data_IF_020239799330
#
_entry.id   IF_020239799330
#
_cell.length_a   1.000
_cell.length_b   1.000
_cell.length_c   1.000
_cell.angle_alpha   90.00
_cell.angle_beta   90.00
_cell.angle_gamma   90.00
#
_symmetry.space_group_name_H-M   'P 1'
#
loop_
_entity.id
_entity.type
_entity.pdbx_description
1 polymer ?
#
# COMPACT_ATOMS: atom_id res chain seq x y z
N UNK A 1 7.04 46.28 19.37
CA UNK A 1 7.65 45.24 18.23
C UNK A 1 7.24 43.68 18.86
N UNK A 2 6.50 43.15 18.64
CA UNK A 2 6.32 41.30 18.65
C UNK A 2 7.97 40.78 18.08
N UNK A 3 8.78 40.56 19.73
CA UNK A 3 10.05 39.95 19.32
C UNK A 3 9.61 37.97 19.14
N UNK A 4 9.88 37.63 17.75
CA UNK A 4 9.69 36.64 17.58
C UNK A 4 8.13 36.19 16.53
N UNK A 5 8.41 35.07 16.13
CA UNK A 5 7.25 34.60 15.02
C UNK A 5 7.77 34.31 13.85
N UNK A 6 7.13 33.47 13.10
CA UNK A 6 7.29 32.41 11.75
C UNK A 6 7.34 31.17 12.22
N UNK A 7 7.15 30.05 11.33
CA UNK A 7 6.84 28.46 11.24
C UNK A 7 8.14 27.95 11.68
N UNK A 8 8.25 27.35 12.68
CA UNK A 8 9.70 26.32 12.92
C UNK A 8 9.34 24.48 12.72
N UNK A 9 10.32 24.22 12.21
CA UNK A 9 10.31 22.65 12.19
C UNK A 9 11.13 21.95 13.55
N UNK A 10 12.47 22.98 13.65
CA UNK A 10 13.27 22.69 14.36
C UNK A 10 13.28 23.88 15.87
N UNK A 11 14.18 23.92 17.10
CA UNK A 11 14.25 24.94 18.50
C UNK A 11 15.68 25.18 16.82
N UNK A 12 15.84 25.73 16.72
CA UNK A 12 17.28 26.78 15.53
C UNK A 12 16.82 28.23 16.35
N UNK A 13 16.45 28.85 16.66
CA UNK A 13 15.80 30.21 17.16
C UNK A 13 17.50 30.71 18.15
N UNK A 14 17.82 31.86 17.49
CA UNK A 14 18.29 32.80 18.09
C UNK A 14 17.93 33.64 19.05
N UNK A 15 17.35 34.22 18.54
CA UNK A 15 16.73 35.61 19.63
C UNK A 15 15.43 35.33 20.61
N UNK A 16 15.63 35.77 21.61
CA UNK A 16 14.86 35.53 23.02
C UNK A 16 13.51 36.17 22.29
N UNK A 17 12.40 35.18 22.50
CA UNK A 17 10.98 35.74 21.94
C UNK A 17 10.04 34.34 21.95
N UNK A 18 8.99 34.89 21.44
CA UNK A 18 7.54 33.43 21.67
C UNK A 18 7.44 33.20 20.30
N UNK A 19 7.60 31.62 19.87
CA UNK A 19 7.69 30.97 18.83
C UNK A 19 6.46 29.86 18.99
N UNK A 20 5.24 29.95 17.91
CA UNK A 20 4.22 29.68 18.40
C UNK A 20 4.04 29.03 17.13
N UNK A 21 4.02 27.32 16.89
CA UNK A 21 3.79 27.01 15.43
C UNK A 21 2.15 26.59 15.62
N UNK A 22 1.35 27.22 14.86
CA UNK A 22 -0.36 26.23 14.56
C UNK A 22 -0.27 25.43 13.91
N UNK A 23 0.08 24.39 14.79
CA UNK A 23 -0.16 23.09 13.30
C UNK A 23 -1.24 22.30 13.67
N UNK A 24 -2.30 22.58 12.80
CA UNK A 24 -3.09 21.19 13.32
C UNK A 24 -2.89 19.89 13.77
N UNK A 25 -3.25 20.39 15.12
CA UNK A 25 -3.66 18.88 15.68
C UNK A 25 -4.24 17.64 14.77
N UNK A 26 -3.85 16.47 13.95
CA UNK A 26 -4.98 16.14 13.88
C UNK A 26 -5.63 15.91 14.96
N UNK A 27 -6.82 16.40 14.43
CA UNK A 27 -7.91 15.81 15.21
C UNK A 27 -7.59 14.58 15.34
N UNK A 28 -8.23 13.74 16.26
CA UNK A 28 -8.02 12.77 16.72
C UNK A 28 -9.95 12.87 16.45
N UNK A 29 -10.43 13.06 15.58
CA UNK A 29 -12.11 13.08 15.10
C UNK A 29 -12.23 11.62 14.93
N UNK A 30 -13.84 11.14 15.34
CA UNK A 30 -14.38 10.90 14.97
C UNK A 30 -15.36 10.73 13.34
N UNK A 31 -13.91 11.23 12.42
CA UNK A 31 -14.44 10.96 11.12
C UNK A 31 -13.60 9.67 10.43
N UNK A 32 -14.17 9.42 9.24
CA UNK A 32 -13.85 8.47 8.25
C UNK A 32 -12.32 8.38 8.01
N UNK A 33 -11.29 7.79 8.42
CA UNK A 33 -9.78 7.70 7.39
C UNK A 33 -10.36 7.42 6.01
N UNK A 34 -9.44 7.81 5.40
CA UNK A 34 -8.87 7.78 4.20
C UNK A 34 -8.49 6.63 3.48
N UNK A 35 -9.02 6.08 2.39
CA UNK A 35 -8.43 4.73 1.96
C UNK A 35 -7.73 4.64 0.19
N UNK A 36 -7.05 3.83 -0.22
CA UNK A 36 -6.30 3.99 -1.04
C UNK A 36 -4.42 3.28 -0.80
N UNK A 37 -4.40 2.92 0.24
CA UNK A 37 -2.80 2.31 0.76
C UNK A 37 -3.10 1.26 0.58
N UNK A 38 -1.91 0.77 -0.17
CA UNK A 38 -1.76 -0.40 -0.82
C UNK A 38 -0.72 -0.85 0.58
N UNK A 39 0.02 -2.16 0.46
CA UNK A 39 1.40 -2.38 0.50
C UNK A 39 1.84 -3.87 0.07
N UNK A 40 2.70 -4.05 -1.01
CA UNK A 40 3.58 -5.34 -1.50
C UNK A 40 5.05 -5.45 -0.90
N UNK A 41 5.02 -6.54 -1.26
CA UNK A 41 6.74 -7.06 -0.87
C UNK A 41 6.80 -7.33 -2.53
N UNK A 42 8.02 -6.71 -3.33
CA UNK A 42 8.74 -6.48 -4.54
C UNK A 42 9.66 -7.17 -5.07
N UNK A 43 9.85 -7.67 -5.81
CA UNK A 43 11.23 -8.36 -6.50
C UNK A 43 11.78 -7.19 -7.57
N UNK A 44 13.13 -6.40 -7.24
CA UNK A 44 13.34 -5.43 -7.95
C UNK A 44 14.88 -5.30 -8.20
N UNK A 45 15.43 -4.99 -9.56
CA UNK A 45 16.64 -4.95 -9.72
C UNK A 45 17.31 -3.41 -9.62
N UNK A 46 16.43 -2.45 -8.93
CA UNK A 46 17.09 -1.46 -8.44
C UNK A 46 15.72 -1.02 -6.92
N UNK A 47 15.92 -0.31 -6.33
CA UNK A 47 15.39 0.49 -5.22
C UNK A 47 16.10 0.31 -3.81
N UNK A 48 15.32 -0.02 -2.61
CA UNK A 48 15.79 0.47 -1.47
C UNK A 48 15.69 -0.47 -0.63
N UNK A 49 17.12 -0.96 0.05
CA UNK A 49 17.36 -2.44 0.38
C UNK A 49 16.69 -2.32 2.20
N UNK A 50 15.77 -3.16 2.50
CA UNK A 50 15.36 -3.95 3.70
C UNK A 50 14.52 -2.99 4.50
N UNK A 51 14.30 -2.01 4.03
CA UNK A 51 13.22 -1.11 4.53
C UNK A 51 12.14 -1.09 3.72
N UNK A 52 11.06 -0.87 4.26
CA UNK A 52 9.49 -0.18 4.02
C UNK A 52 9.74 0.95 3.40
N UNK A 53 9.08 1.42 1.98
CA UNK A 53 9.48 2.85 1.88
C UNK A 53 7.99 3.28 1.18
N UNK A 54 7.63 4.24 1.42
CA UNK A 54 6.53 4.67 0.91
C UNK A 54 6.74 5.12 -0.75
N UNK A 55 5.55 5.28 -1.68
CA UNK A 55 5.32 5.60 -3.11
C UNK A 55 4.12 6.02 -3.27
N UNK A 56 3.83 7.08 -3.50
CA UNK A 56 2.85 7.96 -3.66
C UNK A 56 2.05 7.65 -5.46
N UNK A 57 1.16 8.02 -5.55
CA UNK A 57 0.99 7.85 -7.10
C UNK A 57 1.87 8.96 -7.95
N UNK A 58 1.41 10.04 -7.36
CA UNK A 58 2.65 11.26 -7.90
C UNK A 58 3.83 11.39 -7.82
N UNK A 59 4.15 10.51 -6.83
CA UNK A 59 5.79 10.02 -6.99
C UNK A 59 6.21 8.85 -7.97
N UNK A 60 5.42 8.11 -7.95
CA UNK A 60 5.74 7.27 -9.44
C UNK A 60 5.37 7.42 -10.37
N UNK A 61 4.97 8.53 -10.81
CA UNK A 61 4.72 9.39 -12.11
C UNK A 61 6.11 9.52 -12.84
N UNK A 62 6.40 10.61 -11.65
CA UNK A 62 7.39 11.67 -11.44
C UNK A 62 8.70 11.44 -11.13
N UNK A 63 9.14 10.45 -10.12
CA UNK A 63 10.08 9.91 -10.12
C UNK A 63 10.37 8.22 -10.60
N UNK A 64 9.94 7.45 -11.07
CA UNK A 64 9.84 6.72 -11.22
C UNK A 64 11.03 5.77 -11.17
N UNK A 65 12.12 6.99 -12.10
CA UNK A 65 13.46 6.18 -12.56
C UNK A 65 14.88 6.20 -11.02
N UNK A 66 14.04 7.49 -10.44
CA UNK A 66 15.21 7.28 -8.99
C UNK A 66 14.37 6.25 -8.18
N UNK A 67 12.94 5.78 -7.95
CA UNK A 67 12.57 4.86 -7.13
C UNK A 67 12.59 3.57 -7.76
N UNK A 68 12.80 3.24 -8.64
CA UNK A 68 12.53 2.04 -9.35
C UNK A 68 13.18 2.38 -10.65
N UNK A 69 14.37 2.66 -10.89
CA UNK A 69 15.44 2.62 -11.82
C UNK A 69 14.72 2.58 -13.34
N UNK A 70 13.86 2.80 -13.72
CA UNK A 70 13.30 2.80 -14.62
C UNK A 70 12.35 3.67 -14.98
N UNK A 71 11.52 4.48 -16.16
CA UNK A 71 10.67 5.46 -16.57
C UNK A 71 9.69 4.92 -16.25
N UNK A 72 8.37 5.62 -16.22
CA UNK A 72 7.61 5.30 -16.07
C UNK A 72 6.84 4.51 -16.76
N UNK A 73 6.77 4.76 -18.06
CA UNK A 73 6.47 3.85 -19.36
C UNK A 73 6.92 2.38 -19.02
N UNK A 74 8.05 2.20 -18.88
CA UNK A 74 8.86 1.19 -18.95
C UNK A 74 7.99 -0.53 -18.23
N UNK A 75 8.05 -0.78 -19.16
CA UNK A 75 7.74 -2.75 -19.06
C UNK A 75 7.75 -2.98 -17.66
N UNK A 76 9.00 -2.97 -17.15
CA UNK A 76 9.45 -3.46 -15.89
C UNK A 76 8.29 -3.06 -14.57
N UNK A 77 8.21 -2.00 -14.85
CA UNK A 77 6.82 -1.18 -13.87
C UNK A 77 5.42 -1.35 -14.13
N UNK A 78 4.88 -2.19 -15.08
CA UNK A 78 3.68 -2.85 -16.08
C UNK A 78 2.74 -2.95 -14.93
N UNK A 79 3.18 -3.32 -13.41
CA UNK A 79 2.41 -4.33 -12.20
C UNK A 79 2.17 -2.96 -11.52
N UNK A 80 3.31 -1.87 -11.42
CA UNK A 80 2.81 -0.86 -10.32
C UNK A 80 1.64 0.24 -11.16
N UNK A 81 1.97 0.09 -12.58
CA UNK A 81 1.31 0.99 -12.81
C UNK A 81 -0.60 0.52 -13.12
N UNK A 82 -0.23 -1.01 -13.20
CA UNK A 82 -2.46 -1.64 -12.84
C UNK A 82 -2.35 -1.49 -11.30
N UNK A 83 -1.58 -1.00 -10.26
CA UNK A 83 -2.00 -0.65 -9.06
C UNK A 83 -2.41 0.00 -8.82
N UNK A 84 -1.53 1.06 -9.24
CA UNK A 84 -2.10 2.87 -8.96
C UNK A 84 -2.95 3.50 -9.87
N UNK A 85 -3.52 2.60 -10.56
CA UNK A 85 -4.57 3.16 -11.37
C UNK A 85 -5.83 2.89 -10.21
N UNK A 86 -5.83 2.60 -9.00
CA UNK A 86 -6.76 2.69 -7.99
C UNK A 86 -6.47 3.02 -6.71
N UNK A 87 -5.14 2.86 -6.62
CA UNK A 87 -4.19 3.11 -5.42
C UNK A 87 -4.00 4.23 -5.34
N UNK A 88 -3.79 4.49 -3.69
CA UNK A 88 -2.95 6.56 -4.05
C UNK A 88 -1.54 5.93 -3.19
N UNK A 89 -1.53 5.48 -2.37
CA UNK A 89 0.13 5.16 -2.18
C UNK A 89 0.32 3.84 -1.83
N UNK A 90 1.66 3.45 -2.24
CA UNK A 90 2.09 1.64 -1.71
C UNK A 90 3.02 2.17 -0.93
N UNK A 91 2.96 1.44 0.09
CA UNK A 91 4.02 1.27 0.84
C UNK A 91 5.23 -0.64 0.46
N UNK A 92 5.98 -0.34 -0.32
CA UNK A 92 6.59 -1.10 -0.67
C UNK A 92 8.19 -1.90 0.00
N UNK A 93 8.22 -2.91 -0.31
CA UNK A 93 9.66 -3.25 0.35
C UNK A 93 10.09 -4.06 -0.71
N UNK A 94 11.73 -3.97 -0.69
CA UNK A 94 12.30 -4.52 -1.78
C UNK A 94 12.72 -6.69 -1.27
N UNK A 95 12.53 -7.16 -1.70
CA UNK A 95 12.86 -8.47 -1.55
C UNK A 95 14.13 -9.10 -1.44
N UNK A 96 14.59 -9.00 -2.66
CA UNK A 96 16.16 -9.55 -3.06
C UNK A 96 17.27 -8.39 -3.51
N UNK A 97 17.65 -8.41 -2.04
CA UNK A 97 19.27 -7.61 -1.66
C UNK A 97 20.12 -8.30 -2.36
N UNK A 98 20.84 -7.30 -3.19
CA UNK A 98 21.83 -8.18 -3.70
C UNK A 98 23.09 -7.39 -3.63
N UNK A 99 24.13 -7.08 -4.85
CA UNK A 99 25.09 -6.45 -4.57
C UNK A 99 25.16 -4.47 -4.94
N UNK A 100 26.02 -3.76 -4.69
CA UNK A 100 25.36 -2.60 -5.47
C UNK A 100 26.64 -2.70 -6.70
N UNK A 101 26.59 -2.23 -7.75
CA UNK A 101 27.16 -1.83 -8.78
C UNK A 101 28.50 -1.04 -8.13
N UNK A 102 29.54 -0.90 -8.80
CA UNK A 102 30.61 0.19 -8.13
C UNK A 102 31.53 0.41 -9.25
N UNK A 103 32.42 1.43 -9.31
CA UNK A 103 33.41 1.68 -10.00
C UNK A 103 34.52 2.37 -9.35
N UNK A 104 35.69 3.54 -9.82
CA UNK A 104 36.59 3.90 -8.87
C UNK A 104 35.94 5.52 -8.40
N UNK A 105 35.24 5.92 -9.09
CA UNK A 105 34.37 7.35 -9.15
C UNK A 105 33.00 6.88 -7.95
N UNK A 106 32.06 5.39 -8.02
CA UNK A 106 31.18 5.91 -7.21
C UNK A 106 30.80 4.30 -6.74
N UNK A 107 29.73 4.17 -5.77
CA UNK A 107 28.92 3.37 -6.08
C UNK A 107 27.60 3.59 -6.09
N UNK A 108 26.85 2.77 -6.48
CA UNK A 108 25.12 2.63 -7.08
C UNK A 108 24.86 2.89 -5.67
N UNK A 109 23.98 3.75 -5.55
CA UNK A 109 22.70 3.98 -4.51
C UNK A 109 22.38 2.79 -3.48
N UNK A 110 21.63 1.95 -4.51
CA UNK A 110 20.58 0.84 -4.21
C UNK A 110 21.18 -0.83 -4.71
N UNK A 111 21.31 -1.48 -4.51
CA UNK A 111 21.72 -3.15 -5.15
C UNK A 111 20.80 -3.54 -6.15
N UNK A 112 21.43 -4.09 -6.89
CA UNK A 112 20.55 -5.07 -8.00
C UNK A 112 21.46 -4.26 -9.64
N UNK A 113 21.16 -5.42 -10.38
CA UNK A 113 21.47 -4.99 -11.59
C UNK A 113 21.62 -3.77 -12.87
N UNK A 114 20.35 -3.30 -12.40
CA UNK A 114 20.07 -2.12 -12.67
C UNK A 114 21.28 -0.93 -12.55
N UNK A 115 21.44 -1.13 -11.77
CA UNK A 115 23.58 -0.03 -10.98
C UNK A 115 24.38 -0.77 -12.16
N UNK A 116 24.37 -1.29 -12.75
CA UNK A 116 25.41 -1.37 -13.78
C UNK A 116 24.96 -0.75 -15.20
N UNK A 117 24.19 -0.62 -14.93
CA UNK A 117 23.84 0.54 -16.68
C UNK A 117 23.85 2.18 -16.81
N UNK A 118 24.48 2.16 -14.74
CA UNK A 118 24.76 3.81 -14.40
C UNK A 118 26.55 3.71 -15.07
N UNK A 119 26.38 4.90 -16.24
CA UNK A 119 28.08 5.44 -15.94
C UNK A 119 28.56 6.71 -15.53
N UNK A 120 29.96 6.98 -15.44
CA UNK A 120 30.45 8.28 -15.63
C UNK A 120 31.59 8.69 -15.80
N UNK A 121 31.63 9.76 -16.67
CA UNK A 121 31.84 10.55 -17.77
C UNK A 121 32.57 11.50 -17.03
N UNK A 122 34.02 11.27 -16.88
CA UNK A 122 35.09 12.85 -16.69
C UNK A 122 35.33 13.37 -17.82
N UNK A 123 34.84 14.89 -18.24
CA UNK A 123 35.44 15.69 -19.19
C UNK A 123 36.69 16.75 -18.19
N UNK A 124 37.49 17.40 -19.01
CA UNK A 124 37.71 18.98 -18.53
C UNK A 124 37.41 19.87 -18.74
N UNK A 125 37.02 20.86 -17.91
CA UNK A 125 35.90 21.94 -17.96
C UNK A 125 36.93 22.93 -19.13
N UNK A 126 36.38 23.07 -20.34
CA UNK A 126 36.69 24.38 -21.20
C UNK A 126 37.06 25.68 -21.18
N UNK A 127 36.21 26.02 -19.73
CA UNK A 127 35.98 27.44 -19.39
C UNK A 127 37.00 27.75 -18.37
N UNK A 128 37.32 26.71 -17.36
CA UNK A 128 38.30 27.04 -16.23
C UNK A 128 39.38 25.53 -16.11
N UNK A 129 40.10 25.20 -16.69
CA UNK A 129 41.02 24.19 -16.69
C UNK A 129 41.17 23.60 -15.65
N UNK A 130 41.21 24.27 -14.63
CA UNK A 130 41.39 23.42 -12.87
C UNK A 130 39.94 21.92 -12.60
N UNK A 131 39.17 22.55 -13.40
CA UNK A 131 37.62 21.76 -13.17
C UNK A 131 37.26 21.09 -14.03
N UNK A 132 36.62 20.34 -13.33
CA UNK A 132 35.90 18.98 -14.31
C UNK A 132 34.80 18.78 -14.30
N UNK A 133 34.42 18.11 -15.47
CA UNK A 133 32.32 18.14 -16.20
C UNK A 133 32.38 16.80 -15.71
N UNK A 134 31.71 16.63 -14.52
CA UNK A 134 31.46 15.15 -13.79
C UNK A 134 29.80 14.91 -14.51
N UNK A 135 29.55 13.90 -15.41
CA UNK A 135 28.24 13.75 -15.68
C UNK A 135 27.86 12.01 -15.21
N UNK A 136 26.89 12.22 -14.69
CA UNK A 136 26.28 10.33 -14.56
C UNK A 136 24.86 10.11 -15.77
N UNK A 137 25.57 9.30 -16.52
CA UNK A 137 24.20 8.44 -16.99
C UNK A 137 24.15 7.45 -16.47
N UNK A 138 22.93 6.70 -17.05
CA UNK A 138 21.89 5.57 -16.57
C UNK A 138 21.08 5.41 -18.24
N UNK A 139 22.05 3.97 -18.33
CA UNK A 139 22.15 3.81 -20.25
C UNK A 139 22.30 4.99 -20.64
N UNK A 140 21.38 5.68 -21.54
CA UNK A 140 22.19 6.81 -22.18
C UNK A 140 21.45 7.65 -22.02
N UNK A 141 21.07 8.23 -20.99
CA UNK A 141 20.15 9.37 -20.44
C UNK A 141 21.21 9.76 -19.19
N UNK A 142 21.64 11.08 -19.62
CA UNK A 142 21.93 12.29 -18.49
C UNK A 142 21.06 12.49 -17.05
N UNK A 143 21.48 11.59 -16.24
CA UNK A 143 20.80 11.94 -14.82
C UNK A 143 21.38 12.77 -13.85
N UNK A 144 22.60 13.21 -14.02
CA UNK A 144 23.28 14.00 -13.16
C UNK A 144 24.38 14.93 -14.27
N UNK A 145 24.54 15.77 -13.72
CA UNK A 145 25.86 16.84 -14.52
C UNK A 145 26.50 18.01 -13.45
N UNK A 146 27.90 17.62 -12.86
CA UNK A 146 28.47 18.69 -11.65
C UNK A 146 29.63 19.32 -12.54
N UNK A 147 30.31 20.54 -11.89
CA UNK A 147 31.50 20.93 -12.34
C UNK A 147 31.93 20.88 -10.94
N UNK A 148 33.33 20.71 -10.73
CA UNK A 148 33.71 20.77 -9.58
C UNK A 148 35.01 20.84 -9.81
N UNK A 149 36.18 21.28 -9.08
CA UNK A 149 37.67 20.93 -9.10
C UNK A 149 38.11 19.42 -8.52
N UNK A 150 37.74 19.14 -7.47
CA UNK A 150 38.00 17.46 -6.99
C UNK A 150 36.95 16.65 -6.23
N UNK A 151 37.02 15.18 -6.56
CA UNK A 151 35.72 14.40 -5.76
C UNK A 151 35.14 14.48 -4.35
N UNK A 152 35.89 15.23 -3.70
CA UNK A 152 35.40 15.49 -2.19
C UNK A 152 33.70 16.61 -2.45
N UNK A 153 33.90 17.84 -3.64
CA UNK A 153 33.41 18.73 -4.02
C UNK A 153 31.90 18.03 -4.69
N UNK A 154 31.66 17.17 -5.53
CA UNK A 154 30.77 16.55 -5.51
C UNK A 154 29.93 16.20 -4.43
N UNK A 155 28.35 16.42 -5.33
CA UNK A 155 27.16 16.00 -4.31
C UNK A 155 26.84 15.17 -4.57
N UNK A 156 26.22 14.41 -3.66
CA UNK A 156 25.60 13.19 -3.88
C UNK A 156 23.74 13.04 -4.31
N UNK A 157 23.63 12.12 -5.53
CA UNK A 157 22.29 12.06 -5.70
C UNK A 157 21.34 11.35 -5.83
N UNK A 158 20.63 10.86 -6.19
CA UNK A 158 19.57 9.31 -6.05
C UNK A 158 19.68 8.55 -6.86
N UNK A 159 20.87 8.34 -7.61
CA UNK A 159 21.35 7.47 -8.03
C UNK A 159 22.54 6.55 -7.63
N UNK A 160 24.07 7.37 -6.95
CA UNK A 160 25.20 7.39 -6.44
C UNK A 160 25.43 7.84 -5.48
N UNK A 161 26.35 6.96 -4.73
CA UNK A 161 26.88 7.94 -3.56
C UNK A 161 28.44 7.91 -4.16
N UNK A 162 29.08 8.77 -4.12
CA UNK A 162 30.70 9.32 -4.65
C UNK A 162 31.58 9.39 -3.80
N UNK A 163 32.69 8.61 -4.53
CA UNK A 163 34.12 7.98 -3.35
C UNK A 163 34.45 9.21 -3.23
N UNK A 164 34.40 9.93 -2.50
CA UNK A 164 35.04 11.41 -2.19
C UNK A 164 36.75 11.36 -1.97
N UNK A 165 37.08 10.62 -1.57
CA UNK A 165 38.37 10.26 -1.42
C UNK A 165 39.26 10.08 -2.78
N UNK A 166 38.82 9.65 -4.36
CA UNK A 166 39.04 9.36 -5.18
C UNK A 166 39.49 10.46 -5.86
N UNK A 167 40.81 10.22 -7.05
CA UNK A 167 41.12 11.05 -8.13
C UNK A 167 40.49 11.71 -9.41
N UNK A 168 39.85 12.41 -9.70
CA UNK A 168 39.73 13.05 -11.10
C UNK A 168 40.51 12.38 -12.30
N UNK A 169 39.87 11.71 -13.00
CA UNK A 169 40.52 11.75 -14.23
C UNK A 169 39.44 11.29 -15.64
N UNK A 170 40.25 12.42 -16.24
CA UNK A 170 39.32 12.42 -17.78
C UNK A 170 39.00 10.84 -18.29
N UNK A 171 37.84 10.43 -18.42
CA UNK A 171 37.48 9.36 -19.05
C UNK A 171 36.39 9.33 -20.49
N UNK A 172 35.90 8.46 -21.07
CA UNK A 172 34.90 8.55 -21.97
C UNK A 172 33.52 8.27 -21.71
N UNK A 173 33.67 7.25 -20.37
CA UNK A 173 32.43 6.80 -19.49
C UNK A 173 33.08 5.26 -19.06
N UNK A 174 33.01 5.04 -17.58
CA UNK A 174 33.17 4.40 -16.95
C UNK A 174 32.14 3.62 -16.34
N UNK A 175 31.93 3.07 -16.82
CA UNK A 175 30.52 2.18 -15.89
C UNK A 175 30.63 1.87 -14.42
N UNK A 176 29.71 1.48 -13.98
CA UNK A 176 29.68 1.11 -12.76
C UNK A 176 29.40 -0.99 -13.00
N UNK A 177 30.12 -1.64 -12.21
CA UNK A 177 30.04 -2.96 -12.01
C UNK A 177 30.10 -3.67 -10.83
N UNK A 178 29.43 -5.07 -10.89
CA UNK A 178 29.42 -5.63 -10.03
C UNK A 178 28.30 -5.60 -9.27
N UNK A 179 27.17 -4.98 -9.66
CA UNK A 179 25.63 -4.87 -8.43
C UNK A 179 24.84 -6.24 -9.43
N UNK A 180 24.49 -7.24 -8.52
CA UNK A 180 23.49 -7.98 -8.52
C UNK A 180 22.11 -8.24 -8.09
N UNK A 181 21.04 -8.57 -8.27
CA UNK A 181 19.86 -9.20 -7.61
C UNK A 181 20.00 -10.41 -6.37
N UNK A 182 19.75 -10.15 -5.73
CA UNK A 182 19.43 -11.28 -4.71
C UNK A 182 18.75 -12.13 -4.73
N UNK A 183 19.00 -13.14 -4.18
CA UNK A 183 17.45 -14.34 -4.29
C UNK A 183 16.36 -14.07 -3.48
N UNK A 184 15.15 -14.70 -3.86
CA UNK A 184 14.34 -14.85 -2.55
C UNK A 184 13.97 -16.03 -2.20
N UNK A 185 14.00 -15.74 -0.90
CA UNK A 185 13.48 -16.87 -0.05
C UNK A 185 12.54 -16.58 0.96
N UNK A 186 11.73 -17.71 1.47
CA UNK A 186 10.66 -17.48 2.54
C UNK A 186 11.50 -16.23 3.30
N UNK A 187 12.29 -16.64 4.37
CA UNK A 187 12.86 -15.55 5.27
C UNK A 187 12.79 -14.05 4.56
N UNK A 188 13.19 -13.81 3.28
CA UNK A 188 12.87 -12.60 2.84
C UNK A 188 11.48 -12.04 3.16
N UNK A 189 11.07 -12.89 2.66
CA UNK A 189 9.01 -12.87 3.02
C UNK A 189 8.93 -11.98 4.43
N UNK A 190 9.25 -12.98 5.28
CA UNK A 190 9.23 -13.18 6.52
C UNK A 190 9.64 -11.70 7.41
N UNK A 191 10.95 -10.93 6.90
CA UNK A 191 11.57 -9.81 7.31
C UNK A 191 10.37 -8.49 6.73
N UNK A 192 10.00 -9.25 5.68
CA UNK A 192 8.83 -7.81 4.83
C UNK A 192 7.73 -8.15 6.10
N UNK A 193 7.39 -9.09 6.61
CA UNK A 193 6.12 -9.05 7.44
C UNK A 193 6.02 -8.42 8.44
N UNK A 194 7.48 -8.78 9.41
CA UNK A 194 7.76 -8.04 10.60
C UNK A 194 7.60 -6.87 10.52
N UNK A 195 8.66 -6.31 9.70
CA UNK A 195 8.86 -4.51 9.09
C UNK A 195 7.61 -4.13 8.75
N UNK A 196 6.40 -4.79 8.33
CA UNK A 196 5.34 -4.02 7.67
C UNK A 196 4.01 -3.83 9.03
N UNK A 197 4.52 -4.45 9.75
CA UNK A 197 3.44 -5.13 10.80
C UNK A 197 3.05 -4.00 11.50
N UNK A 198 3.44 -2.63 11.69
CA UNK A 198 3.84 -1.28 12.23
C UNK A 198 2.98 -0.47 11.25
N UNK A 199 2.93 -0.59 10.08
CA UNK A 199 2.55 0.21 8.94
C UNK A 199 0.57 0.03 9.38
N UNK A 200 0.07 1.37 8.82
CA UNK A 200 -1.91 0.61 8.50
C UNK A 200 -1.51 0.95 6.63
N UNK A 201 -2.13 0.19 6.67
CA UNK A 201 -3.13 0.23 4.83
C UNK A 201 -4.36 -0.83 4.90
N UNK A 202 -5.00 -0.70 3.75
CA UNK A 202 -5.72 -1.29 4.02
C UNK A 202 -6.05 -2.83 2.93
N UNK A 203 -5.32 -2.64 2.04
CA UNK A 203 -4.66 -4.30 0.82
C UNK A 203 -3.42 -4.48 1.13
N UNK A 204 -3.27 -5.41 1.36
CA UNK A 204 -1.87 -6.43 1.16
C UNK A 204 -1.63 -7.44 -0.18
N UNK A 205 -0.90 -7.18 -0.97
CA UNK A 205 -0.66 -8.20 -2.49
C UNK A 205 0.59 -8.68 -1.98
N UNK A 206 0.30 -9.95 -2.47
CA UNK A 206 1.57 -10.34 -2.85
C UNK A 206 1.91 -11.38 -4.36
N UNK A 207 2.70 -10.89 -5.17
CA UNK A 207 3.01 -11.51 -6.98
C UNK A 207 3.56 -13.09 -6.38
N UNK A 208 2.79 -14.48 -6.05
CA UNK A 208 3.76 -15.71 -5.85
C UNK A 208 2.95 -16.74 -6.13
N UNK A 209 3.60 -17.83 -6.58
CA UNK A 209 2.83 -18.91 -7.20
C UNK A 209 3.37 -19.97 -5.92
N UNK A 210 4.31 -19.50 -5.39
CA UNK A 210 4.53 -20.48 -4.58
C UNK A 210 3.72 -21.13 -3.07
N UNK A 211 3.08 -21.99 -3.31
CA UNK A 211 2.12 -22.24 -1.89
C UNK A 211 2.70 -22.12 -0.65
N UNK A 212 3.98 -22.23 0.16
CA UNK A 212 4.41 -22.15 1.18
C UNK A 212 4.49 -20.50 1.38
N UNK A 213 4.62 -19.69 0.57
CA UNK A 213 4.33 -18.31 0.88
C UNK A 213 3.06 -17.90 1.00
N UNK A 214 2.34 -18.23 -0.29
CA UNK A 214 1.13 -17.70 -0.24
C UNK A 214 -0.02 -18.43 1.27
N UNK A 215 0.81 -19.41 1.80
CA UNK A 215 0.29 -19.90 2.96
C UNK A 215 0.96 -18.91 4.50
N UNK A 216 2.13 -18.64 4.57
CA UNK A 216 2.25 -17.57 5.21
C UNK A 216 1.91 -16.49 5.09
N UNK A 217 1.42 -15.66 4.22
CA UNK A 217 0.40 -14.49 3.98
C UNK A 217 -0.58 -14.50 4.48
N UNK A 218 -1.25 -15.71 4.23
CA UNK A 218 -2.39 -16.00 4.75
C UNK A 218 -2.51 -16.14 6.02
N UNK A 219 -1.49 -16.87 7.02
CA UNK A 219 -1.43 -17.14 8.78
C UNK A 219 -0.90 -15.81 9.04
N UNK A 220 -0.92 -15.02 8.20
CA UNK A 220 -0.58 -13.14 8.64
C UNK A 220 -1.14 -12.67 8.72
N UNK A 221 -2.15 -12.49 7.90
CA UNK A 221 -3.46 -11.42 7.98
C UNK A 221 -4.56 -12.34 8.98
N UNK A 222 -4.56 -13.61 9.11
CA UNK A 222 -5.71 -14.54 10.29
C UNK A 222 -5.19 -13.79 11.71
N UNK A 223 -3.61 -14.20 11.71
CA UNK A 223 -2.84 -13.67 13.12
C UNK A 223 -3.22 -12.13 13.40
N UNK A 224 -3.29 -11.34 12.78
CA UNK A 224 -3.69 -9.94 13.24
C UNK A 224 -4.49 -9.37 12.95
N UNK A 225 -5.72 -9.97 12.24
CA UNK A 225 -6.92 -9.84 12.24
C UNK A 225 -7.75 -10.27 13.25
N UNK A 226 -7.69 -11.57 13.94
CA UNK A 226 -8.23 -12.24 15.06
C UNK A 226 -7.46 -12.13 16.24
N UNK A 227 -6.07 -11.91 16.19
CA UNK A 227 -5.30 -11.87 17.62
C UNK A 227 -5.20 -10.51 18.07
N UNK A 228 -4.28 -9.33 17.33
CA UNK A 228 -3.86 -8.24 17.39
C UNK A 228 -5.21 -7.12 16.96
N UNK A 229 -6.45 -7.49 16.22
CA UNK A 229 -7.22 -6.50 15.98
C UNK A 229 -7.11 -5.40 15.10
N UNK A 230 -5.79 -6.08 14.34
CA UNK A 230 -5.62 -5.01 12.79
C UNK A 230 -6.27 -5.59 11.67
N UNK A 231 -6.96 -4.96 11.37
CA UNK A 231 -8.04 -5.13 10.16
C UNK A 231 -7.35 -4.79 8.58
N UNK A 232 -7.13 -5.57 7.48
CA UNK A 232 -6.64 -5.26 6.66
C UNK A 232 -7.33 -6.28 5.44
N UNK A 233 -7.32 -6.90 4.01
CA UNK A 233 -6.81 -8.02 3.56
C UNK A 233 -6.15 -7.81 2.60
N UNK A 234 -5.91 -9.27 2.35
CA UNK A 234 -4.96 -10.20 1.75
C UNK A 234 -5.09 -10.49 0.25
N UNK A 235 -4.62 -10.04 -0.99
CA UNK A 235 -4.57 -10.54 -1.95
C UNK A 235 -3.96 -11.52 -2.87
N UNK A 236 -4.05 -12.74 -2.76
CA UNK A 236 -3.53 -14.10 -3.56
C UNK A 236 -4.18 -14.72 -3.98
N UNK A 237 -3.28 -15.16 -5.41
CA UNK A 237 -3.74 -15.99 -6.63
C UNK A 237 -3.52 -17.11 -5.93
N UNK A 238 -4.85 -17.57 -6.41
CA UNK A 238 -5.27 -19.51 -6.66
C UNK A 238 -5.09 -19.93 -4.83
N UNK A 239 -5.51 -19.19 -3.70
CA UNK A 239 -5.54 -19.38 -2.40
C UNK A 239 -6.87 -19.32 -1.78
N UNK A 240 -7.33 -20.57 -1.69
CA UNK A 240 -8.43 -21.03 -0.87
C UNK A 240 -8.07 -21.03 0.34
N UNK A 241 -8.08 -20.14 1.27
CA UNK A 241 -7.90 -20.31 2.61
C UNK A 241 -9.12 -20.17 3.73
N UNK A 242 -10.39 -20.38 3.22
CA UNK A 242 -11.54 -20.22 3.66
C UNK A 242 -11.40 -19.25 4.73
N UNK A 243 -11.63 -17.53 4.68
CA UNK A 243 -11.26 -16.92 5.31
C UNK A 243 -11.75 -15.37 4.80
N UNK A 244 -12.08 -14.52 6.03
CA UNK A 244 -12.69 -13.31 5.16
C UNK A 244 -11.56 -12.25 4.79
N UNK A 245 -10.39 -12.43 5.51
CA UNK A 245 -9.02 -11.49 5.27
C UNK A 245 -8.15 -11.76 3.82
N UNK A 246 -8.83 -12.84 3.31
CA UNK A 246 -8.34 -13.58 1.92
C UNK A 246 -9.13 -13.09 0.87
N UNK A 247 -8.46 -12.86 -0.28
CA UNK A 247 -9.25 -12.90 -1.73
C UNK A 247 -8.67 -13.44 -2.29
N UNK A 248 -9.12 -14.39 -2.96
CA UNK A 248 -8.36 -15.76 -3.72
C UNK A 248 -8.47 -15.18 -4.62
N UNK A 249 -7.54 -14.80 -5.73
CA UNK A 249 -8.25 -14.53 -7.05
C UNK A 249 -7.61 -15.90 -8.16
N UNK A 250 -8.17 -16.13 -8.74
CA UNK A 250 -8.62 -17.00 -9.92
C UNK A 250 -7.70 -16.99 -11.38
N UNK A 251 -8.06 -15.77 -11.43
CA UNK A 251 -7.45 -15.21 -13.20
C UNK A 251 -5.91 -15.26 -13.09
N UNK A 252 -5.48 -15.94 -14.43
CA UNK A 252 -3.67 -15.80 -14.76
C UNK A 252 -3.96 -14.68 -15.47
N UNK A 253 -2.38 -14.11 -15.56
CA UNK A 253 -2.23 -13.46 -17.02
C UNK A 253 -1.50 -14.33 -17.77
N UNK A 254 -1.06 -13.69 -19.33
CA UNK A 254 -0.34 -14.59 -20.22
C UNK A 254 0.76 -15.08 -20.16
N UNK A 255 0.99 -15.91 -20.16
CA UNK A 255 2.07 -16.68 -19.37
C UNK A 255 2.07 -17.13 -17.88
N UNK A 256 0.62 -17.47 -17.47
CA UNK A 256 0.33 -17.98 -16.51
C UNK A 256 0.60 -17.07 -15.27
N UNK A 257 1.01 -16.02 -15.37
CA UNK A 257 1.68 -15.54 -14.07
C UNK A 257 0.54 -14.94 -13.37
N UNK A 258 0.71 -14.44 -11.68
CA UNK A 258 -0.14 -14.22 -10.62
C UNK A 258 0.27 -12.58 -10.88
N UNK A 259 0.43 -11.83 -11.94
CA UNK A 259 0.42 -10.46 -11.52
C UNK A 259 -0.60 -9.62 -11.68
N UNK A 260 -2.08 -10.10 -12.10
CA UNK A 260 -3.11 -9.77 -11.81
C UNK A 260 -3.48 -9.02 -10.45
N UNK A 261 -2.78 -9.52 -9.32
CA UNK A 261 -2.76 -9.51 -7.79
C UNK A 261 -2.62 -8.00 -7.48
N UNK A 262 -1.35 -6.97 -8.42
CA UNK A 262 -1.18 -5.74 -8.81
C UNK A 262 -2.56 -5.26 -9.04
N UNK A 263 -3.55 -5.22 -9.87
CA UNK A 263 -4.67 -4.26 -9.76
C UNK A 263 -5.54 -4.52 -8.93
N UNK A 264 -5.60 -5.81 -8.59
CA UNK A 264 -6.64 -6.41 -7.71
C UNK A 264 -6.22 -5.89 -6.43
N UNK A 265 -5.40 -5.33 -6.14
CA UNK A 265 -4.45 -5.21 -4.62
C UNK A 265 -5.27 -3.62 -4.87
N UNK A 266 -4.61 -2.90 -5.67
CA UNK A 266 -4.94 -1.70 -6.22
C UNK A 266 -6.40 -1.19 -6.16
N UNK A 267 -7.38 -1.72 -6.65
CA UNK A 267 -8.66 -1.86 -6.96
C UNK A 267 -9.31 -2.18 -5.73
N UNK A 268 -8.78 -3.13 -4.19
CA UNK A 268 -9.11 -3.06 -2.98
C UNK A 268 -9.11 -1.93 -2.15
N UNK A 269 -7.86 -1.61 -1.95
CA UNK A 269 -7.01 -0.30 -1.30
C UNK A 269 -7.68 0.69 -1.53
N UNK A 270 -8.22 0.76 -2.95
CA UNK A 270 -8.59 2.26 -3.68
C UNK A 270 -10.13 2.14 -3.29
N UNK A 271 -11.02 1.15 -3.22
CA UNK A 271 -12.30 1.24 -3.28
C UNK A 271 -13.05 1.40 -1.90
N UNK A 272 -13.72 3.09 -2.52
CA UNK A 272 -14.31 3.59 -1.15
C UNK A 272 -15.71 2.67 -0.37
N UNK A 273 -15.36 2.98 1.13
CA UNK A 273 -16.16 2.17 2.62
C UNK A 273 -17.41 1.22 1.69
N UNK A 274 -18.10 2.57 0.99
CA UNK A 274 -19.28 2.41 0.65
C UNK A 274 -19.72 1.61 -0.81
N UNK A 275 -18.61 1.18 -1.42
CA UNK A 275 -18.77 0.79 -3.09
C UNK A 275 -18.08 -0.67 -2.98
N UNK A 276 -18.60 -1.64 -4.01
CA UNK A 276 -18.65 -2.48 -4.13
C UNK A 276 -17.56 -2.67 -5.21
N UNK A 277 -16.37 -3.54 -5.41
CA UNK A 277 -15.66 -3.78 -6.69
C UNK A 277 -16.47 -4.40 -7.91
N UNK A 278 -17.63 -5.24 -7.87
CA UNK A 278 -18.85 -5.78 -8.76
C UNK A 278 -18.91 -5.27 -9.71
N UNK A 279 -18.72 -6.13 -10.98
CA UNK A 279 -18.89 -5.50 -12.11
C UNK A 279 -18.10 -4.14 -12.92
N UNK A 280 -16.80 -4.02 -11.67
CA UNK A 280 -15.49 -3.31 -11.91
C UNK A 280 -15.20 -3.30 -13.41
N UNK A 281 -14.94 -2.89 -14.79
CA UNK A 281 -14.29 -3.29 -15.54
C UNK A 281 -12.58 -3.03 -14.98
N UNK A 282 -11.85 -4.06 -15.87
CA UNK A 282 -10.51 -3.95 -15.98
C UNK A 282 -10.25 -3.29 -16.68
N UNK A 283 -9.18 -2.11 -16.39
CA UNK A 283 -8.55 -1.04 -17.00
C UNK A 283 -6.55 -1.36 -16.96
N UNK A 284 -6.47 -2.77 -16.40
CA UNK A 284 -4.95 -2.52 -16.56
C UNK A 284 -4.36 -3.11 -18.01
N UNK A 285 -3.07 -3.23 -17.70
CA UNK A 285 -2.39 -3.25 -18.62
C UNK A 285 -1.67 -5.36 -19.26
N UNK A 286 -2.37 -6.02 -18.07
CA UNK A 286 -2.18 -6.80 -18.60
C UNK A 286 -3.05 -7.52 -19.59
N UNK A 287 -2.63 -8.89 -20.21
CA UNK A 287 -3.58 -9.61 -21.16
C UNK A 287 -4.06 -10.89 -20.31
N UNK A 288 -5.42 -10.47 -19.54
CA UNK A 288 -5.99 -11.42 -18.33
C UNK A 288 -6.90 -12.93 -19.20
N UNK A 289 -6.57 -13.92 -18.66
CA UNK A 289 -7.06 -14.84 -19.14
C UNK A 289 -8.13 -14.59 -18.44
N UNK A 290 -9.55 -14.53 -18.85
CA UNK A 290 -10.96 -14.13 -18.68
C UNK A 290 -12.33 -15.33 -19.28
N UNK A 291 -11.71 -16.29 -19.87
CA UNK A 291 -12.86 -16.66 -20.93
C UNK A 291 -13.17 -18.13 -20.00
N UNK A 292 -14.29 -18.07 -19.40
CA UNK A 292 -14.87 -19.05 -18.55
C UNK A 292 -16.24 -19.37 -19.03
N UNK A 293 -16.78 -20.63 -18.78
CA UNK A 293 -18.13 -20.69 -19.09
C UNK A 293 -19.18 -20.22 -17.66
N UNK A 294 -20.14 -20.75 -17.90
CA UNK A 294 -21.23 -20.06 -17.08
C UNK A 294 -20.90 -21.36 -15.73
N UNK A 295 -20.21 -22.56 -15.75
CA UNK A 295 -20.35 -23.69 -14.53
C UNK A 295 -19.36 -23.44 -13.97
N UNK A 296 -18.22 -23.16 -14.70
CA UNK A 296 -17.16 -22.29 -14.32
C UNK A 296 -17.47 -21.20 -12.87
N UNK A 297 -18.04 -20.25 -13.43
CA UNK A 297 -18.36 -19.04 -12.67
C UNK A 297 -19.12 -19.38 -11.82
N UNK A 298 -20.06 -20.01 -11.86
CA UNK A 298 -20.60 -20.92 -10.60
C UNK A 298 -19.80 -21.04 -9.48
N UNK A 299 -19.19 -22.27 -10.09
CA UNK A 299 -18.47 -22.90 -9.25
C UNK A 299 -17.48 -22.28 -8.51
N UNK A 300 -16.84 -21.15 -9.53
CA UNK A 300 -15.94 -20.12 -8.59
C UNK A 300 -16.23 -19.40 -7.88
N UNK A 301 -17.57 -18.82 -7.72
CA UNK A 301 -18.30 -18.25 -6.92
C UNK A 301 -18.36 -18.82 -5.49
N UNK A 302 -18.71 -20.32 -5.74
CA UNK A 302 -19.16 -21.48 -4.31
C UNK A 302 -17.80 -21.61 -3.98
N UNK A 303 -16.81 -21.70 -4.24
CA UNK A 303 -15.29 -22.27 -4.08
C UNK A 303 -14.73 -20.92 -3.34
N UNK A 304 -15.47 -19.82 -3.19
CA UNK A 304 -14.52 -17.95 -2.77
C UNK A 304 -14.09 -17.32 -3.13
N UNK A 305 -13.78 -17.39 -5.16
CA UNK A 305 -12.67 -17.25 -5.67
C UNK A 305 -13.23 -15.52 -6.18
N UNK A 306 -12.48 -14.77 -6.06
CA UNK A 306 -12.33 -13.57 -6.48
C UNK A 306 -12.02 -13.59 -7.94
N UNK A 307 -13.07 -13.30 -9.33
CA UNK A 307 -13.22 -13.91 -10.65
C UNK A 307 -13.26 -12.55 -11.90
N UNK A 308 -12.11 -12.26 -12.64
CA UNK A 308 -12.87 -11.48 -13.67
C UNK A 308 -13.54 -12.35 -15.13
N UNK A 309 -14.17 -11.82 -15.93
CA UNK A 309 -14.60 -12.37 -16.73
C UNK A 309 -15.41 -11.37 -17.63
N UNK A 310 -15.44 -12.21 -19.49
CA UNK A 310 -15.81 -11.36 -20.13
C UNK A 310 -17.06 -11.10 -20.17
N UNK A 311 -17.48 -9.87 -20.44
CA UNK A 311 -18.81 -9.12 -20.41
C UNK A 311 -18.50 -8.54 -22.19
N UNK A 312 -19.17 -9.39 -23.03
CA UNK A 312 -18.96 -8.53 -24.25
C UNK A 312 -17.36 -8.25 -24.45
N UNK A 313 -16.52 -7.03 -25.20
CA UNK A 313 -15.50 -6.95 -25.39
C UNK A 313 -14.85 -6.48 -23.76
N UNK A 314 -15.34 -6.58 -22.83
CA UNK A 314 -14.44 -5.62 -21.80
C UNK A 314 -14.40 -7.12 -20.75
N UNK A 315 -13.67 -7.15 -19.83
CA UNK A 315 -13.62 -7.48 -18.41
C UNK A 315 -13.58 -6.86 -17.40
N UNK A 316 -14.67 -7.86 -16.33
CA UNK A 316 -14.94 -7.49 -15.83
C UNK A 316 -15.17 -8.18 -14.42
N UNK A 317 -14.89 -7.27 -13.09
CA UNK A 317 -15.39 -8.36 -12.11
C UNK A 317 -16.53 -9.32 -11.83
N UNK A 318 -16.52 -10.20 -11.44
CA UNK A 318 -17.86 -11.45 -11.70
C UNK A 318 -18.38 -11.00 -10.37
N UNK A 319 -17.87 -10.77 -9.14
CA UNK A 319 -18.41 -10.79 -8.10
C UNK A 319 -16.83 -10.36 -6.74
N UNK A 320 -17.84 -9.25 -5.57
CA UNK A 320 -17.10 -8.65 -4.70
C UNK A 320 -16.67 -9.63 -3.66
N UNK A 321 -15.99 -10.48 -4.04
CA UNK A 321 -15.98 -11.45 -2.72
C UNK A 321 -14.68 -12.08 -2.11
N UNK A 322 -14.41 -13.22 -0.98
CA UNK A 322 -13.48 -13.06 -0.35
C UNK A 322 -13.46 -14.94 -0.53
N UNK A 323 -12.30 -15.43 0.22
CA UNK A 323 -12.60 -16.79 0.36
C UNK A 323 -13.18 -17.64 0.96
N UNK A 324 -13.90 -16.83 2.29
CA UNK A 324 -14.84 -17.50 3.31
C UNK A 324 -15.84 -18.53 2.07
N UNK A 325 -15.71 -19.81 2.64
CA UNK A 325 -17.07 -20.66 2.24
C UNK A 325 -17.79 -20.76 3.22
N UNK A 326 -16.59 -21.49 4.20
CA UNK A 326 -17.82 -22.04 5.44
C UNK A 326 -18.25 -20.57 6.40
N UNK A 327 -19.10 -20.86 6.59
CA UNK A 327 -20.44 -19.98 7.47
C UNK A 327 -19.90 -20.63 9.07
N UNK A 328 -20.85 -19.59 9.98
CA UNK A 328 -20.60 -20.17 11.28
C UNK A 328 -21.76 -19.36 12.28
N UNK A 329 -22.14 -18.86 12.97
CA UNK A 329 -23.14 -18.24 13.54
C UNK A 329 -22.57 -16.94 14.08
N UNK A 330 -21.61 -17.08 14.07
CA UNK A 330 -20.29 -15.50 14.57
C UNK A 330 -20.20 -14.70 12.84
N UNK A 331 -20.10 -15.44 11.94
CA UNK A 331 -19.55 -15.16 10.63
C UNK A 331 -20.38 -16.31 9.44
N UNK A 332 -21.64 -15.20 9.23
CA UNK A 332 -22.58 -15.74 8.12
C UNK A 332 -22.27 -15.13 7.08
N UNK A 333 -23.61 -15.55 5.79
CA UNK A 333 -23.31 -15.23 4.23
C UNK A 333 -22.69 -14.17 4.03
N UNK A 334 -23.16 -13.16 4.78
CA UNK A 334 -23.01 -11.36 4.68
C UNK A 334 -21.21 -11.26 4.83
N UNK A 335 -20.12 -12.04 5.43
CA UNK A 335 -19.16 -11.91 5.60
C UNK A 335 -18.39 -12.61 4.32
N UNK A 336 -18.47 -13.19 3.56
CA UNK A 336 -18.02 -13.86 2.22
C UNK A 336 -18.33 -12.27 1.13
N UNK A 337 -18.83 -10.92 1.38
CA UNK A 337 -18.52 -10.06 0.85
C UNK A 337 -17.69 -8.87 0.62
N UNK A 338 -16.78 -8.57 -0.17
CA UNK A 338 -15.41 -8.08 0.62
C UNK A 338 -16.18 -6.46 1.05
N UNK A 339 -17.13 -5.94 0.78
CA UNK A 339 -17.88 -4.63 0.97
C UNK A 339 -18.20 -4.63 2.17
N UNK A 340 -18.59 -5.61 2.60
CA UNK A 340 -18.87 -6.04 4.38
C UNK A 340 -17.88 -6.15 5.14
N UNK A 341 -17.00 -6.65 4.52
CA UNK A 341 -15.62 -6.64 5.37
C UNK A 341 -14.74 -5.19 5.05
N UNK A 342 -15.41 -4.46 4.21
CA UNK A 342 -14.82 -3.13 4.10
C UNK A 342 -14.95 -2.00 5.21
N UNK A 343 -16.46 -2.77 5.41
CA UNK A 343 -17.29 -1.71 6.07
C UNK A 343 -16.89 -2.21 7.68
N UNK A 344 -16.29 -3.13 8.02
CA UNK A 344 -16.38 -3.70 9.49
C UNK A 344 -14.86 -3.13 9.97
N UNK A 345 -13.85 -3.16 8.81
CA UNK A 345 -12.63 -3.04 8.90
C UNK A 345 -12.50 -1.55 9.11
N UNK A 346 -12.92 -0.99 8.66
CA UNK A 346 -12.87 0.88 8.47
C UNK A 346 -13.81 0.98 10.21
N UNK A 347 -14.85 0.40 10.21
CA UNK A 347 -15.13 0.50 12.15
C UNK A 347 -14.32 0.48 12.62
N UNK A 348 -13.61 -0.62 13.13
CA UNK A 348 -12.42 -1.30 13.67
C UNK A 348 -11.22 -0.06 13.87
N UNK A 349 -10.80 -0.19 12.35
CA UNK A 349 -9.34 0.66 12.61
C UNK A 349 -9.98 2.08 12.70
N UNK A 350 -10.67 2.70 12.64
CA UNK A 350 -10.93 4.02 13.02
C UNK A 350 -11.32 4.14 14.87
N UNK A 351 -12.30 3.26 14.91
CA UNK A 351 -12.18 3.14 16.62
C UNK A 351 -10.87 3.06 17.44
N UNK A 352 -10.22 1.84 16.56
CA UNK A 352 -8.76 1.49 17.29
C UNK A 352 -7.91 2.86 17.41
N UNK A 353 -7.94 3.50 16.52
CA UNK A 353 -7.36 4.90 16.15
C UNK A 353 -8.08 5.93 17.32
N UNK A 354 -9.07 6.00 17.05
CA UNK A 354 -10.21 7.39 18.28
C UNK A 354 -9.55 6.92 19.43
N UNK A 355 -9.48 5.03 20.04
CA UNK A 355 -9.34 5.22 21.48
C UNK A 355 -8.32 5.23 21.37
N UNK A 356 -6.94 4.97 20.68
CA UNK A 356 -5.79 5.23 21.35
C UNK A 356 -5.30 6.39 21.16
N UNK A 357 -5.64 7.25 20.62
CA UNK A 357 -5.11 8.31 20.10
C UNK A 357 -6.18 9.28 21.29
N UNK A 358 -7.17 9.28 21.62
CA UNK A 358 -8.00 10.47 22.92
C UNK A 358 -8.24 9.89 23.88
N UNK A 359 -8.55 8.71 24.18
CA UNK A 359 -8.84 7.87 25.52
C UNK A 359 -8.12 7.19 26.08
N UNK A 360 -7.14 6.57 25.70
CA UNK A 360 -5.96 5.71 26.35
C UNK A 360 -5.43 6.77 26.76
N UNK A 361 -5.29 6.47 28.22
CA UNK A 361 -4.63 7.51 29.67
C UNK A 361 -4.59 8.49 30.01
N UNK A 362 -5.32 9.04 28.65
CA UNK A 362 -6.01 10.39 28.84
C UNK A 362 -7.47 10.57 29.67
N UNK A 363 -8.17 10.05 29.04
CA UNK A 363 -9.75 10.52 29.42
C UNK A 363 -10.25 8.64 30.83
N UNK A 364 -10.69 9.52 32.26
CA UNK A 364 -10.69 8.90 33.28
C UNK A 364 -12.05 7.63 32.61
N UNK A 365 -12.16 6.39 33.08
CA UNK A 365 -13.12 5.59 33.05
C UNK A 365 -14.45 5.70 33.87
N UNK A 366 -15.11 6.78 33.61
CA UNK A 366 -15.99 6.95 34.57
C UNK A 366 -17.42 7.30 33.85
N UNK A 367 -18.33 7.83 34.45
CA UNK A 367 -19.65 8.02 33.42
C UNK A 367 -19.57 8.98 31.98
N UNK A 368 -18.49 9.64 32.61
CA UNK A 368 -18.78 10.80 31.65
C UNK A 368 -17.82 10.63 30.24
N UNK A 369 -16.55 9.87 30.84
CA UNK A 369 -15.83 9.56 29.96
C UNK A 369 -16.48 8.53 28.91
N UNK A 370 -17.10 7.55 29.79
CA UNK A 370 -18.09 6.77 28.74
C UNK A 370 -18.89 6.92 27.59
N UNK A 371 -19.68 8.23 28.08
CA UNK A 371 -20.56 9.08 27.41
C UNK A 371 -19.64 9.75 26.15
N UNK A 372 -18.71 10.28 26.89
CA UNK A 372 -17.53 10.84 25.22
C UNK A 372 -17.45 9.92 24.27
N UNK A 373 -17.29 8.51 24.98
CA UNK A 373 -16.93 8.01 23.98
C UNK A 373 -17.88 6.84 23.06
N UNK A 374 -19.06 6.67 23.64
CA UNK A 374 -20.29 6.73 23.21
C UNK A 374 -20.54 7.75 22.01
N UNK A 375 -20.18 8.89 22.57
CA UNK A 375 -20.92 9.93 21.39
C UNK A 375 -19.80 10.18 20.58
N UNK A 376 -18.59 9.91 20.45
CA UNK A 376 -17.65 9.67 19.35
C UNK A 376 -17.82 8.45 18.38
N UNK A 377 -18.19 7.51 18.68
CA UNK A 377 -18.84 6.11 17.98
C UNK A 377 -20.10 6.24 17.47
N UNK A 378 -20.69 7.04 17.88
CA UNK A 378 -22.44 7.14 17.52
C UNK A 378 -21.90 8.11 16.20
N UNK A 379 -21.20 9.53 16.51
CA UNK A 379 -20.96 9.99 15.28
C UNK A 379 -19.90 9.67 14.22
N UNK A 380 -19.02 8.73 14.16
CA UNK A 380 -18.66 7.71 13.54
C UNK A 380 -19.90 7.23 12.27
N UNK A 381 -20.57 6.50 13.18
CA UNK A 381 -21.45 5.52 12.17
C UNK A 381 -22.75 6.27 11.38
N UNK A 382 -22.74 7.56 12.17
CA UNK A 382 -23.72 8.53 11.37
C UNK A 382 -23.12 9.12 9.88
N UNK A 383 -21.89 8.88 9.90
CA UNK A 383 -20.96 9.19 8.85
C UNK A 383 -20.99 8.16 8.14
N UNK A 384 -20.75 6.88 8.29
CA UNK A 384 -20.99 5.70 7.46
C UNK A 384 -22.67 5.49 7.08
N UNK A 385 -23.66 6.25 7.32
CA UNK A 385 -25.09 5.87 7.38
C UNK A 385 -25.38 7.04 6.53
N UNK A 386 -24.57 8.38 6.63
CA UNK A 386 -24.92 9.08 5.45
C UNK A 386 -24.29 9.09 4.09
N UNK A 387 -23.28 8.56 4.19
CA UNK A 387 -21.93 8.29 3.10
C UNK A 387 -22.74 6.50 2.63
N UNK A 388 -24.35 5.87 2.89
CA UNK A 388 -25.06 4.91 2.60
C UNK A 388 -23.90 3.54 2.77
N UNK A 389 -22.99 3.27 4.05
CA UNK A 389 -22.29 2.13 3.88
C UNK A 389 -23.16 1.51 5.01
N UNK A 390 -23.81 2.32 6.14
CA UNK A 390 -24.85 1.15 6.71
C UNK A 390 -25.76 1.86 6.87
N UNK A 391 -27.11 1.36 6.85
CA UNK A 391 -28.36 1.72 6.98
C UNK A 391 -29.10 1.46 8.57
N UNK A 392 -30.46 1.92 8.70
CA UNK A 392 -31.42 1.89 10.09
C UNK A 392 -30.59 2.18 11.51
N UNK A 393 -29.09 2.93 11.41
CA UNK A 393 -28.53 2.86 12.59
C UNK A 393 -29.44 4.21 13.78
N UNK A 394 -29.32 3.72 15.06
CA UNK A 394 -29.84 4.77 15.84
C UNK A 394 -28.77 4.74 16.78
N UNK A 395 -28.48 5.84 17.59
CA UNK A 395 -27.42 5.96 18.88
C UNK A 395 -28.07 5.06 19.84
N UNK A 396 -29.08 4.32 19.92
CA UNK A 396 -29.50 3.37 20.60
C UNK A 396 -28.95 1.54 20.12
N UNK A 397 -28.03 1.63 18.95
CA UNK A 397 -27.14 0.47 18.74
C UNK A 397 -25.81 0.59 18.93
N UNK A 398 -25.65 1.46 20.13
CA UNK A 398 -24.36 1.67 20.81
C UNK A 398 -24.34 1.68 22.18
N UNK A 399 -24.04 0.95 23.06
CA UNK A 399 -23.49 1.21 24.66
C UNK A 399 -22.54 1.36 24.57
N UNK A 400 -21.90 1.88 26.08
CA UNK A 400 -20.76 2.05 26.19
C UNK A 400 -20.95 2.11 28.16
N UNK A 401 -20.23 -0.06 28.18
CA UNK A 401 -19.67 -0.18 30.24
C UNK A 401 -18.67 0.14 30.49
N UNK A 402 -18.86 -0.07 31.67
CA UNK A 402 -17.25 -0.47 32.49
C UNK A 402 -17.55 -1.84 32.00
N UNK A 403 -16.38 -2.22 31.89
CA UNK A 403 -15.65 -3.52 31.85
C UNK A 403 -15.41 -4.28 33.55
N UNK A 404 -14.82 -5.13 33.74
CA UNK A 404 -14.65 -6.16 34.91
C UNK A 404 -13.71 -5.07 35.32
N UNK A 405 -12.59 -4.82 34.89
CA UNK A 405 -11.70 -3.99 35.60
C UNK A 405 -12.25 -2.80 35.57
N UNK A 406 -11.77 -1.79 36.85
CA UNK A 406 -11.88 0.15 36.55
C UNK A 406 -11.12 0.09 35.38
N UNK A 407 -10.38 -0.41 34.58
CA UNK A 407 -9.58 0.33 33.25
C UNK A 407 -10.07 0.11 32.43
N UNK A 408 -11.37 -1.46 32.02
CA UNK A 408 -11.84 -2.25 31.00
C UNK A 408 -12.87 -0.93 30.79
N UNK A 409 -13.17 -0.70 29.63
CA UNK A 409 -14.21 0.00 28.63
C UNK A 409 -14.78 -1.58 27.96
N UNK A 410 -16.03 -1.82 27.56
CA UNK A 410 -16.87 -2.56 26.96
C UNK A 410 -17.89 -2.26 25.79
N UNK A 411 -18.11 -1.98 24.49
CA UNK A 411 -18.80 -1.83 23.51
C UNK A 411 -19.26 -2.31 23.08
N UNK A 412 -20.64 -2.75 23.27
CA UNK A 412 -21.90 -3.21 22.54
C UNK A 412 -22.35 -2.44 21.21
N UNK A 413 -21.87 -2.87 20.18
CA UNK A 413 -22.40 -2.31 18.44
C UNK A 413 -22.94 -2.58 17.75
N UNK A 414 -24.06 -2.26 17.11
CA UNK A 414 -24.65 -3.22 16.13
C UNK A 414 -25.31 -2.13 14.99
N UNK A 415 -24.36 -2.43 13.67
CA UNK A 415 -24.97 -1.90 12.18
C UNK A 415 -25.25 -3.24 11.66
N UNK A 416 -26.05 -2.46 10.55
CA UNK A 416 -26.57 -3.17 9.07
C UNK A 416 -25.93 -2.51 8.34
N UNK A 417 -24.96 -3.59 7.27
CA UNK A 417 -23.82 -3.05 6.28
C UNK A 417 -25.30 -3.28 5.02
N UNK A 418 -24.71 -1.72 4.26
CA UNK A 418 -25.42 -2.05 2.66
C UNK A 418 -24.43 -2.47 1.73
N UNK A 419 -25.01 -3.63 1.08
CA UNK A 419 -24.36 -4.32 -0.38
C UNK A 419 -24.73 -3.58 -1.42
N UNK A 420 -24.06 -3.76 -2.23
CA UNK A 420 -24.45 -2.91 -3.80
C UNK A 420 -25.62 -4.10 -4.50
N UNK A 421 -26.53 -3.64 -5.36
CA UNK A 421 -27.22 -4.75 -5.90
C UNK A 421 -26.27 -5.13 -6.78
N UNK A 422 -26.93 -6.90 -6.76
CA UNK A 422 -26.12 -8.08 -7.49
C UNK A 422 -27.06 -8.94 -8.49
N UNK A 423 -28.14 -8.56 -8.08
CA UNK A 423 -29.20 -9.28 -8.64
C UNK A 423 -30.63 -8.42 -9.07
N UNK A 424 -31.72 -8.89 -10.34
CA UNK A 424 -32.21 -7.96 -10.42
C UNK A 424 -33.65 -9.09 -10.71
N UNK A 425 -34.65 -8.99 -10.02
CA UNK A 425 -35.77 -10.15 -10.08
C UNK A 425 -37.00 -9.53 -10.57
N UNK A 426 -37.21 -9.52 -11.66
CA UNK A 426 -38.12 -8.73 -12.05
C UNK A 426 -39.21 -9.29 -13.15
N UNK A 427 -41.03 -9.52 -12.66
CA UNK A 427 -41.85 -10.38 -13.74
C UNK A 427 -42.52 -9.49 -14.24
N UNK A 428 -42.85 -9.23 -15.26
CA UNK A 428 -43.49 -8.36 -16.17
C UNK A 428 -44.89 -9.39 -16.94
N UNK A 429 -45.98 -8.71 -16.17
CA UNK A 429 -47.26 -9.31 -16.50
C UNK A 429 -47.60 -8.15 -17.92
N UNK A 430 -47.95 -9.20 -19.00
CA UNK A 430 -48.24 -8.32 -20.42
C UNK A 430 -50.43 -8.59 -20.41
N UNK A 431 -50.57 -7.75 -19.68
CA UNK A 431 -52.21 -7.79 -20.40
C UNK A 431 -53.32 -7.85 -21.53
#
# INVERSE_FOLDING_TARGET
>A
MALGGGVFLTQNKVLPGSYINFVSAAKASASLSDRGIATMPLVLDWGKDEEVFEVTSADFQKNSREIFGYDYASDKLKGLRDLFLNAKTLFAYKLNKGEKAANTFATAKYSGERGNALKVVVKANADTPSNFDVALYLDNEKVDAQTVSKMADLKDNAFVDWKKGATLAVNAGLALTGGTNGSVTAANHQKYLERIESYSFNAMGVVTTDEAVKTLYANFVKRLRDEEGIKFQTVLHKKAADFEGVINVKNTVKGEGADIVYWVTGLQAGCAVNKSCLNRKYDGEYEVNADFSQSELKASIKAGEFVLHKVGDEIRVLSDINSLVTVSDTKGEIFKENQTIRVIDQIANDIAVLFNSKYLGNIPNDADGRVSLWADIVKHHEELQKIRAIENFSDKDVTVGQGDSKKGVVVADKVTVVNAMAQLYMTVTVA
#
